data_IF_760014409686
#
_entry.id   IF_760014409686
#
_cell.length_a   1.000
_cell.length_b   1.000
_cell.length_c   1.000
_cell.angle_alpha   90.00
_cell.angle_beta   90.00
_cell.angle_gamma   90.00
#
_symmetry.space_group_name_H-M   'P 1'
#
loop_
_entity.id
_entity.type
_entity.pdbx_description
1 polymer ?
#
# COMPACT_ATOMS: atom_id res chain seq x y z
N UNK A 1 0.46 -23.04 10.81
CA UNK A 1 0.91 -24.11 9.36
C UNK A 1 2.05 -23.00 9.00
N UNK A 2 3.30 -23.81 8.89
CA UNK A 2 4.20 -22.97 7.67
C UNK A 2 4.08 -23.29 6.48
N UNK A 3 3.78 -22.18 5.59
CA UNK A 3 3.44 -22.30 3.50
C UNK A 3 4.72 -23.24 3.84
N UNK A 4 4.68 -24.66 2.56
CA UNK A 4 4.84 -25.17 1.80
C UNK A 4 6.19 -24.32 1.25
N UNK A 5 7.14 -24.93 0.68
CA UNK A 5 8.12 -23.63 0.09
C UNK A 5 7.73 -23.33 -1.18
N UNK A 6 7.27 -24.66 -2.07
CA UNK A 6 6.57 -24.12 -3.29
C UNK A 6 6.26 -22.92 -3.19
N UNK A 7 4.95 -22.73 -2.37
CA UNK A 7 3.80 -21.60 -2.41
C UNK A 7 4.56 -20.24 -1.73
N UNK A 8 5.80 -20.46 -1.19
CA UNK A 8 6.53 -19.45 -1.12
C UNK A 8 7.00 -18.53 -2.02
N UNK A 9 7.56 -19.96 -2.99
CA UNK A 9 8.29 -19.73 -4.19
C UNK A 9 7.23 -19.18 -5.25
N UNK A 10 6.28 -19.55 -5.41
CA UNK A 10 4.81 -18.91 -6.15
C UNK A 10 4.42 -17.44 -5.83
N UNK A 11 4.83 -17.39 -4.42
CA UNK A 11 4.30 -15.56 -3.55
C UNK A 11 5.48 -15.00 -4.60
N UNK A 12 6.91 -15.51 -4.13
CA UNK A 12 8.16 -14.70 -5.05
C UNK A 12 8.41 -14.62 -5.93
N UNK A 13 7.65 -15.75 -6.75
CA UNK A 13 7.75 -15.44 -8.27
C UNK A 13 6.71 -14.85 -8.92
N UNK A 14 5.46 -14.38 -8.14
CA UNK A 14 4.41 -13.95 -8.76
C UNK A 14 4.11 -12.50 -8.44
N UNK A 15 3.83 -12.58 -7.17
CA UNK A 15 4.17 -11.55 -6.34
C UNK A 15 5.20 -10.15 -6.52
N UNK A 16 6.17 -10.91 -6.13
CA UNK A 16 7.31 -10.20 -5.87
C UNK A 16 8.43 -9.64 -7.04
N UNK A 17 8.64 -10.24 -7.50
CA UNK A 17 9.42 -10.78 -8.52
C UNK A 17 8.59 -11.45 -10.24
N UNK A 18 7.61 -11.14 -10.28
CA UNK A 18 7.07 -11.68 -11.21
C UNK A 18 6.49 -10.47 -12.28
N UNK A 19 7.80 -10.66 -12.68
CA UNK A 19 8.01 -9.59 -14.85
C UNK A 19 7.24 -9.76 -15.28
N UNK A 20 6.10 -9.20 -14.66
CA UNK A 20 4.84 -9.46 -15.84
C UNK A 20 3.87 -7.79 -15.76
N UNK A 21 3.64 -7.67 -16.47
CA UNK A 21 2.77 -6.45 -16.63
C UNK A 21 1.41 -6.35 -16.19
N UNK A 22 1.01 -5.84 -14.67
CA UNK A 22 -0.53 -6.18 -13.96
C UNK A 22 -1.71 -5.83 -14.65
N UNK A 23 -2.26 -6.92 -14.28
CA UNK A 23 -3.39 -7.13 -15.24
C UNK A 23 -4.12 -5.82 -16.01
N UNK A 24 -4.46 -4.76 -14.96
CA UNK A 24 -5.20 -3.63 -15.38
C UNK A 24 -3.98 -2.68 -16.91
N UNK A 25 -2.89 -3.13 -17.16
CA UNK A 25 -2.21 -2.55 -17.97
C UNK A 25 -1.75 -3.94 -19.00
N UNK A 26 -2.62 -4.75 -19.04
CA UNK A 26 -2.08 -5.73 -20.27
C UNK A 26 -1.96 -5.32 -21.66
N UNK A 27 -1.01 -5.55 -21.89
CA UNK A 27 -0.54 -4.67 -23.21
C UNK A 27 -0.54 -3.53 -23.49
N UNK A 28 -0.37 -2.98 -22.47
CA UNK A 28 0.19 -1.44 -22.10
C UNK A 28 1.76 -1.32 -21.48
N UNK A 29 2.42 -2.04 -21.54
CA UNK A 29 3.76 -2.14 -21.25
C UNK A 29 4.30 -1.06 -20.92
N UNK A 30 4.14 0.13 -21.53
CA UNK A 30 4.92 1.76 -21.55
C UNK A 30 4.30 2.89 -20.86
N UNK A 31 2.25 2.42 -21.03
CA UNK A 31 2.16 3.08 -19.75
C UNK A 31 1.84 2.24 -18.75
N UNK A 32 2.20 1.21 -18.00
CA UNK A 32 2.93 0.72 -16.64
C UNK A 32 4.32 1.70 -15.85
N UNK A 33 4.90 1.81 -17.50
CA UNK A 33 6.40 2.60 -16.66
C UNK A 33 6.14 3.77 -16.27
N UNK A 34 5.42 4.36 -17.65
CA UNK A 34 5.01 5.80 -17.07
C UNK A 34 4.25 6.11 -15.79
N UNK A 35 3.26 5.54 -15.54
CA UNK A 35 2.49 5.26 -14.72
C UNK A 35 3.55 5.60 -13.09
N UNK A 36 4.69 4.26 -13.02
CA UNK A 36 5.48 4.08 -12.21
C UNK A 36 6.18 5.01 -12.10
N UNK A 37 6.43 5.71 -13.06
CA UNK A 37 7.84 6.80 -13.06
C UNK A 37 7.39 8.16 -12.63
N UNK A 38 6.01 8.46 -12.83
CA UNK A 38 5.07 9.28 -12.42
C UNK A 38 5.24 9.48 -10.40
N UNK A 39 4.51 8.09 -9.99
CA UNK A 39 4.56 8.21 -8.80
C UNK A 39 6.10 8.09 -8.17
N UNK A 40 7.76 7.42 -8.90
CA UNK A 40 8.84 7.31 -8.39
C UNK A 40 9.02 9.24 -8.18
N UNK A 41 9.13 10.04 -9.25
CA UNK A 41 9.02 11.45 -8.94
C UNK A 41 8.49 12.25 -8.17
N UNK A 42 7.20 11.79 -7.85
CA UNK A 42 6.70 12.41 -6.69
C UNK A 42 7.07 12.47 -5.26
N UNK A 43 7.52 10.75 -5.31
CA UNK A 43 8.45 10.54 -3.77
C UNK A 43 9.59 10.60 -3.99
N UNK A 44 10.32 10.81 -4.63
CA UNK A 44 11.63 11.09 -4.96
C UNK A 44 12.41 9.20 -4.89
N UNK A 45 11.66 8.56 -5.12
CA UNK A 45 12.29 6.95 -4.98
C UNK A 45 12.48 6.54 -6.63
N UNK A 46 13.03 4.97 -6.53
CA UNK A 46 13.61 4.47 -7.83
C UNK A 46 12.23 3.81 -8.56
N UNK A 47 11.71 4.00 -9.49
CA UNK A 47 10.34 3.34 -10.22
C UNK A 47 10.44 2.18 -9.90
N UNK A 48 11.43 1.41 -9.77
CA UNK A 48 11.73 -0.30 -9.41
C UNK A 48 10.61 -0.35 -8.01
N UNK A 49 11.08 0.45 -7.12
CA UNK A 49 10.26 0.75 -5.46
C UNK A 49 8.83 0.74 -5.22
N UNK A 50 8.04 0.95 -6.95
CA UNK A 50 6.81 1.08 -6.71
C UNK A 50 5.72 -0.11 -7.78
N UNK A 51 4.98 -0.83 -6.98
CA UNK A 51 4.25 -1.99 -7.66
C UNK A 51 2.85 -1.76 -7.14
N UNK A 52 2.23 -2.23 -8.22
CA UNK A 52 0.97 -2.68 -8.36
C UNK A 52 0.55 -3.79 -7.80
N UNK A 53 -0.46 -4.26 -7.16
CA UNK A 53 -0.65 -5.33 -6.01
C UNK A 53 -2.16 -5.31 -6.22
N UNK A 54 -2.74 -6.17 -5.41
CA UNK A 54 -4.32 -6.69 -5.19
C UNK A 54 -4.64 -7.46 -6.16
N UNK A 55 -5.89 -6.83 -6.84
CA UNK A 55 -6.88 -7.65 -7.48
C UNK A 55 -6.21 -6.55 -9.34
N UNK A 56 -5.61 -5.62 -8.99
CA UNK A 56 -5.29 -5.07 -10.36
C UNK A 56 -4.02 -5.77 -11.01
N UNK A 57 -3.11 -6.24 -9.90
CA UNK A 57 -2.15 -7.23 -10.56
C UNK A 57 -2.34 -8.27 -10.97
N UNK A 58 -3.44 -9.21 -10.34
CA UNK A 58 -3.97 -10.64 -10.84
C UNK A 58 -4.83 -10.91 -10.94
N UNK A 59 -5.65 -10.31 -11.49
CA UNK A 59 -6.67 -10.12 -12.56
C UNK A 59 -8.43 -10.69 -11.47
N UNK A 60 -8.11 -10.78 -10.08
CA UNK A 60 -8.58 -11.12 -8.96
C UNK A 60 -8.31 -10.80 -7.74
N UNK A 61 -9.19 -10.78 -6.79
CA UNK A 61 -8.75 -10.43 -5.59
C UNK A 61 -9.33 -11.93 -4.98
N UNK A 62 -8.14 -12.65 -4.34
CA UNK A 62 -8.16 -13.98 -3.34
C UNK A 62 -8.97 -13.75 -2.42
N UNK A 63 -9.08 -12.66 -1.59
CA UNK A 63 -9.50 -12.28 -0.16
C UNK A 63 -10.88 -11.55 -0.24
N UNK A 64 -11.53 -11.47 -1.66
CA UNK A 64 -12.93 -10.75 -1.86
C UNK A 64 -13.67 -11.90 -2.23
N UNK A 65 -12.93 -12.98 -3.48
CA UNK A 65 -13.45 -13.75 -4.38
C UNK A 65 -14.21 -13.55 -5.33
N UNK A 66 -13.15 -12.29 -5.96
CA UNK A 66 -14.28 -11.24 -6.64
C UNK A 66 -13.36 -11.44 -8.18
N UNK A 67 -13.76 -10.89 -9.46
CA UNK A 67 -12.66 -10.44 -10.56
C UNK A 67 -12.41 -9.06 -10.15
N UNK A 68 -11.18 -8.37 -10.71
CA UNK A 68 -11.50 -7.37 -11.33
C UNK A 68 -11.91 -6.89 -12.03
N UNK A 69 -12.94 -5.52 -11.90
CA UNK A 69 -13.90 -4.92 -12.33
C UNK A 69 -13.48 -3.48 -11.84
N UNK A 70 -14.65 -2.54 -13.12
CA UNK A 70 -14.57 -1.08 -13.10
C UNK A 70 -14.80 -0.59 -11.47
N UNK A 71 -15.22 -1.46 -10.74
CA UNK A 71 -15.50 -1.16 -9.00
C UNK A 71 -14.28 -1.17 -8.64
N UNK A 72 -13.10 -1.87 -8.90
CA UNK A 72 -12.15 -2.25 -8.01
C UNK A 72 -10.82 -1.16 -7.98
N UNK A 73 -10.39 -1.16 -6.75
CA UNK A 73 -9.42 -0.16 -6.75
C UNK A 73 -8.18 -1.05 -7.10
N UNK A 74 -7.41 0.31 -7.29
CA UNK A 74 -5.97 0.00 -7.94
C UNK A 74 -4.65 0.40 -6.57
N UNK A 75 -4.54 -0.80 -6.14
CA UNK A 75 -3.30 -0.73 -4.86
C UNK A 75 -2.18 -0.81 -4.96
N UNK A 76 -1.64 0.43 -5.08
CA UNK A 76 -0.33 0.75 -5.24
C UNK A 76 0.54 0.47 -4.13
N UNK A 77 2.06 -0.12 -4.08
CA UNK A 77 2.99 -0.34 -2.88
C UNK A 77 4.18 0.40 -3.65
N UNK A 78 4.43 1.64 -2.61
CA UNK A 78 5.86 1.79 -2.31
C UNK A 78 6.95 1.45 -1.36
N UNK A 79 7.91 0.85 -1.94
CA UNK A 79 8.92 -0.16 -0.78
C UNK A 79 10.24 0.80 -0.31
N UNK A 80 10.46 1.75 0.69
CA UNK A 80 11.59 2.41 0.43
C UNK A 80 12.04 2.91 1.85
N UNK A 81 13.01 2.58 2.31
CA UNK A 81 13.15 2.97 3.46
C UNK A 81 13.42 4.30 3.82
N UNK A 82 13.86 4.62 3.14
CA UNK A 82 14.60 6.63 3.75
C UNK A 82 12.92 6.88 3.26
N UNK A 83 12.05 6.71 2.92
CA UNK A 83 10.56 7.33 2.62
C UNK A 83 9.64 7.14 3.87
N UNK A 84 10.03 5.52 4.34
CA UNK A 84 9.00 5.18 5.34
C UNK A 84 9.94 5.83 6.63
N UNK A 85 11.02 6.10 6.50
CA UNK A 85 11.93 6.93 8.17
C UNK A 85 11.34 8.04 8.02
N UNK A 86 11.08 8.87 6.67
CA UNK A 86 10.85 10.21 6.82
C UNK A 86 9.49 10.50 7.32
N UNK A 87 8.27 9.26 7.07
CA UNK A 87 6.72 9.79 7.26
C UNK A 87 6.86 9.21 9.21
N UNK A 88 7.83 8.45 9.25
CA UNK A 88 7.62 7.68 10.81
C UNK A 88 8.47 8.87 11.43
N UNK A 89 9.34 9.97 11.47
CA UNK A 89 9.61 10.75 12.02
C UNK A 89 9.08 11.97 12.15
N UNK A 90 8.27 12.24 11.31
CA UNK A 90 6.60 12.59 11.33
C UNK A 90 5.66 12.41 12.31
N UNK A 91 5.64 11.17 12.41
CA UNK A 91 4.38 10.70 13.25
C UNK A 91 5.00 10.24 14.44
N UNK A 92 6.77 10.46 14.88
CA UNK A 92 6.93 10.04 16.34
C UNK A 92 7.07 11.91 16.92
N UNK A 93 6.74 12.78 15.95
CA UNK A 93 6.56 14.41 16.40
C UNK A 93 5.29 14.59 16.79
N UNK A 94 4.40 14.11 15.69
CA UNK A 94 3.34 14.27 16.28
C UNK A 94 2.46 13.65 17.56
N UNK A 95 3.42 12.32 17.67
CA UNK A 95 3.02 11.63 19.33
C UNK A 95 3.24 12.62 20.32
N UNK A 96 4.48 13.47 20.36
CA UNK A 96 4.96 14.16 21.30
C UNK A 96 3.91 14.99 21.18
N UNK A 97 3.85 15.83 20.21
CA UNK A 97 2.45 16.94 20.46
C UNK A 97 1.17 16.23 21.07
N UNK A 98 1.19 15.13 21.05
CA UNK A 98 -0.35 14.46 21.75
C UNK A 98 0.10 14.56 22.78
N UNK A 99 1.41 13.76 23.58
CA UNK A 99 1.41 13.70 24.71
C UNK A 99 2.24 14.94 25.97
N UNK A 100 2.19 15.94 24.87
CA UNK A 100 2.18 17.54 25.61
C UNK A 100 0.70 17.71 25.85
N UNK A 101 -0.22 17.10 25.54
CA UNK A 101 -1.81 17.87 25.56
C UNK A 101 -1.52 19.24 24.32
N UNK A 102 -1.10 19.42 23.57
CA UNK A 102 -1.11 20.20 22.55
C UNK A 102 -2.03 19.67 21.64
N UNK A 103 -2.22 18.96 21.23
CA UNK A 103 -3.66 18.74 20.67
C UNK A 103 -4.76 17.01 21.35
N UNK A 104 -6.01 17.89 21.40
CA UNK A 104 -6.99 17.54 21.76
C UNK A 104 -7.01 16.10 20.40
N UNK A 105 -7.50 14.81 20.77
CA UNK A 105 -8.18 14.05 19.56
C UNK A 105 -9.39 12.79 20.36
N UNK A 106 -10.14 12.98 19.54
CA UNK A 106 -11.40 11.87 20.32
C UNK A 106 -11.36 10.78 20.12
N UNK A 107 -11.74 10.06 21.05
CA UNK A 107 -11.83 8.26 21.45
C UNK A 107 -11.53 7.26 19.77
N UNK A 108 -12.23 8.46 18.98
CA UNK A 108 -12.72 7.55 17.38
C UNK A 108 -11.29 7.39 17.02
N UNK A 109 -10.86 8.83 17.05
CA UNK A 109 -9.78 9.46 16.47
C UNK A 109 -8.18 8.46 16.90
N UNK A 110 -8.29 8.33 18.33
CA UNK A 110 -7.69 7.47 19.11
C UNK A 110 -7.25 5.43 18.50
N UNK A 111 -8.86 5.41 18.18
CA UNK A 111 -8.62 3.83 17.81
C UNK A 111 -8.15 3.62 16.18
N UNK A 112 -8.28 4.74 15.94
CA UNK A 112 -7.80 5.21 14.16
C UNK A 112 -6.58 4.68 14.28
N UNK A 113 -5.92 5.62 15.33
CA UNK A 113 -4.72 6.12 15.19
C UNK A 113 -3.77 4.61 15.71
N UNK A 114 -3.83 4.27 16.89
CA UNK A 114 -3.66 3.22 17.55
C UNK A 114 -3.51 1.83 16.77
N UNK A 115 -4.83 1.71 15.53
CA UNK A 115 -4.67 0.94 14.29
C UNK A 115 -3.85 1.25 13.23
N UNK A 116 -3.51 2.60 13.09
CA UNK A 116 -2.34 2.57 12.26
C UNK A 116 -1.06 2.26 12.66
N UNK A 117 -1.03 2.57 13.74
CA UNK A 117 0.35 2.57 14.74
C UNK A 117 1.03 0.73 14.67
N UNK A 118 -0.34 -0.02 14.90
CA UNK A 118 -0.06 -1.36 14.56
C UNK A 118 0.40 -1.87 13.21
N UNK A 119 -0.18 -1.35 12.37
CA UNK A 119 0.38 -1.30 11.12
C UNK A 119 1.60 -0.66 10.59
N UNK A 120 2.23 0.07 11.40
CA UNK A 120 3.72 0.89 11.15
C UNK A 120 4.47 0.43 11.67
N UNK A 121 4.14 -0.89 12.80
CA UNK A 121 5.28 -1.20 13.37
C UNK A 121 5.30 -2.63 12.80
N UNK A 122 4.20 -3.27 11.54
CA UNK A 122 4.39 -4.38 10.90
C UNK A 122 5.52 -3.50 9.78
N UNK A 123 6.06 -2.78 10.26
CA UNK A 123 6.57 -2.20 8.54
C UNK A 123 5.92 -1.90 7.45
N UNK A 124 4.66 -1.12 7.36
CA UNK A 124 3.75 -0.65 6.65
C UNK A 124 3.25 0.12 6.92
N UNK A 125 3.05 1.13 6.39
CA UNK A 125 2.62 2.53 6.88
C UNK A 125 1.08 2.46 5.89
N UNK A 126 0.00 3.18 6.52
CA UNK A 126 -1.29 2.40 5.47
C UNK A 126 -1.86 4.03 6.60
N UNK A 127 -2.12 4.80 4.93
CA UNK A 127 -2.16 6.43 5.01
C UNK A 127 -3.75 6.30 5.57
N UNK A 128 -5.04 5.31 4.86
CA UNK A 128 -5.82 5.12 4.80
C UNK A 128 -6.81 5.34 6.41
N UNK A 129 -5.56 4.43 7.29
CA UNK A 129 -6.18 4.20 8.57
C UNK A 129 -5.75 5.62 9.34
N UNK A 130 -5.15 6.56 8.98
CA UNK A 130 -4.59 7.67 9.51
C UNK A 130 -5.95 8.44 10.00
N UNK A 131 -6.55 9.36 11.45
CA UNK A 131 -7.55 10.26 11.60
C UNK A 131 -7.49 10.92 10.32
N UNK A 132 -8.45 11.42 10.50
CA UNK A 132 -8.50 12.96 9.53
C UNK A 132 -7.52 14.04 9.65
N UNK A 133 -7.96 14.46 11.11
CA UNK A 133 -7.13 15.53 11.90
C UNK A 133 -5.60 15.15 11.25
N UNK A 134 -5.22 14.03 11.66
CA UNK A 134 -3.80 14.04 10.93
C UNK A 134 -3.27 13.57 9.73
N UNK A 135 -4.55 13.60 9.04
CA UNK A 135 -3.86 13.20 7.07
C UNK A 135 -3.71 14.58 6.62
N UNK A 136 -4.44 15.64 7.05
CA UNK A 136 -4.65 17.27 7.20
C UNK A 136 -3.15 17.83 7.42
N UNK A 137 -3.12 16.96 8.35
CA UNK A 137 -1.60 18.00 8.86
C UNK A 137 -0.34 17.56 8.52
N UNK A 138 -0.26 15.94 7.87
CA UNK A 138 0.92 15.18 8.22
C UNK A 138 1.60 14.84 5.87
N UNK A 139 0.39 14.70 5.46
CA UNK A 139 0.05 13.67 4.63
C UNK A 139 -0.81 14.26 3.70
N UNK A 140 -1.48 15.09 3.70
CA UNK A 140 -2.59 15.88 2.99
C UNK A 140 -2.37 16.62 1.06
N UNK A 141 -0.83 17.04 1.46
CA UNK A 141 -0.63 17.87 0.51
C UNK A 141 0.17 16.98 -0.51
N UNK A 142 1.13 15.94 -0.04
CA UNK A 142 2.22 14.97 -0.16
C UNK A 142 1.69 13.63 -0.78
N UNK A 143 0.55 13.15 -0.31
CA UNK A 143 0.31 12.00 -0.60
C UNK A 143 -1.42 11.50 -0.72
N UNK A 144 -2.08 11.71 -0.51
CA UNK A 144 -3.58 11.93 -0.47
C UNK A 144 -4.63 12.95 -1.80
N UNK A 145 -3.43 14.22 -1.94
CA UNK A 145 -3.79 14.67 -3.07
C UNK A 145 -3.11 14.18 -4.41
N UNK A 146 -1.85 13.55 -4.02
CA UNK A 146 -1.20 12.81 -5.35
C UNK A 146 -2.40 12.08 -6.07
N UNK A 147 -2.27 11.03 -4.90
CA UNK A 147 -2.94 9.83 -5.48
C UNK A 147 -4.42 10.08 -6.01
N UNK A 148 -5.09 10.99 -5.62
CA UNK A 148 -6.22 11.48 -5.95
C UNK A 148 -5.82 11.99 -7.35
N UNK A 149 -5.12 12.60 -7.49
CA UNK A 149 -4.79 13.34 -8.82
C UNK A 149 -4.69 12.74 -10.09
N UNK A 150 -3.88 11.05 -9.86
CA UNK A 150 -3.87 10.06 -10.69
C UNK A 150 -4.93 9.01 -10.91
N UNK A 151 -5.57 9.66 -9.99
CA UNK A 151 -7.25 8.64 -9.90
C UNK A 151 -8.31 8.89 -11.39
N UNK A 152 -8.95 8.23 -11.37
CA UNK A 152 -10.46 8.33 -11.94
C UNK A 152 -10.16 8.94 -13.65
N UNK A 153 -9.63 8.40 -14.25
CA UNK A 153 -8.83 8.64 -15.76
C UNK A 153 -8.07 9.48 -15.89
N UNK A 154 -7.27 10.27 -14.57
CA UNK A 154 -6.58 11.04 -14.91
C UNK A 154 -4.85 10.84 -15.01
N UNK A 155 -5.16 9.43 -15.06
CA UNK A 155 -3.52 8.99 -15.24
C UNK A 155 -3.76 7.69 -16.15
N UNK A 156 -1.81 7.14 -16.33
CA UNK A 156 -2.43 6.21 -17.39
C UNK A 156 -3.26 4.15 -16.99
N UNK A 157 -3.62 4.48 -15.53
CA UNK A 157 -4.42 3.23 -15.41
C UNK A 157 -5.76 3.33 -15.42
N UNK A 158 -6.38 4.32 -15.62
CA UNK A 158 -7.66 4.48 -16.78
C UNK A 158 -8.46 4.77 -15.32
N UNK A 159 -9.59 4.59 -15.34
CA UNK A 159 -11.19 5.28 -14.82
C UNK A 159 -10.87 4.51 -13.09
N UNK A 160 -10.25 3.77 -12.59
CA UNK A 160 -9.91 3.88 -11.18
C UNK A 160 -9.43 4.78 -10.07
N UNK A 161 -9.88 4.34 -9.05
CA UNK A 161 -9.77 4.81 -7.70
C UNK A 161 -7.75 3.75 -7.52
N UNK A 162 -7.02 4.89 -7.31
CA UNK A 162 -5.59 4.78 -7.15
C UNK A 162 -5.43 5.09 -5.44
N UNK A 163 -4.67 3.68 -5.05
CA UNK A 163 -4.68 3.95 -3.25
C UNK A 163 -3.16 3.28 -3.25
N UNK A 164 -2.42 4.40 -2.23
CA UNK A 164 -1.06 3.97 -1.92
C UNK A 164 -0.95 3.40 -0.88
N UNK A 165 0.20 2.75 -0.31
CA UNK A 165 0.86 2.10 1.09
C UNK A 165 2.12 2.42 0.65
N UNK A 166 2.74 2.31 1.89
CA UNK A 166 4.55 2.04 2.10
C UNK A 166 5.44 1.26 2.89
N UNK A 167 5.98 0.65 2.49
CA UNK A 167 6.76 -0.14 3.32
C UNK A 167 8.15 0.10 3.22
N UNK A 168 8.55 -0.14 4.57
CA UNK A 168 9.77 -0.08 4.85
C UNK A 168 10.60 -0.53 4.18
N UNK A 169 10.75 -2.45 4.09
CA UNK A 169 11.54 -2.38 2.87
C UNK A 169 10.70 -3.64 2.50
N UNK A 170 10.87 -4.68 1.60
CA UNK A 170 10.94 -5.83 1.10
C UNK A 170 10.57 -6.87 1.70
N UNK A 171 11.32 -6.51 2.93
CA UNK A 171 10.96 -7.90 3.93
C UNK A 171 9.64 -8.46 5.03
N UNK A 172 9.06 -6.45 4.87
CA UNK A 172 7.89 -6.43 5.52
C UNK A 172 6.75 -6.42 4.59
N UNK A 173 6.95 -6.34 3.42
CA UNK A 173 6.15 -6.62 2.28
C UNK A 173 5.91 -7.83 2.23
N UNK A 174 6.52 -8.91 2.21
CA UNK A 174 6.87 -10.43 1.88
C UNK A 174 6.34 -10.91 2.57
N UNK A 175 6.57 -10.39 3.99
CA UNK A 175 5.96 -11.15 5.26
C UNK A 175 4.59 -10.70 5.53
N UNK A 176 3.89 -9.34 4.84
CA UNK A 176 2.84 -9.49 4.76
C UNK A 176 1.60 -10.33 3.91
N UNK A 177 2.43 -10.57 2.73
CA UNK A 177 1.50 -11.21 1.97
C UNK A 177 1.50 -12.64 2.37
N UNK A 178 2.79 -12.62 3.30
CA UNK A 178 2.97 -14.74 3.02
C UNK A 178 1.80 -14.91 4.45
N UNK A 179 1.49 -13.65 5.36
CA UNK A 179 0.79 -14.39 6.75
C UNK A 179 -0.61 -14.07 6.01
N UNK A 180 -0.92 -13.05 4.86
CA UNK A 180 -1.87 -13.10 4.68
C UNK A 180 -2.72 -14.36 3.74
N UNK A 181 -1.48 -14.67 2.99
CA UNK A 181 -2.09 -16.13 2.59
C UNK A 181 -2.05 -17.70 3.16
N UNK A 182 -1.54 -17.47 4.31
CA UNK A 182 -1.55 -18.46 5.81
C UNK A 182 -2.84 -18.29 6.08
N UNK A 183 -2.79 -17.45 6.53
CA UNK A 183 -4.62 -17.33 6.90
C UNK A 183 -5.53 -17.63 6.07
N UNK A 184 -5.25 -17.16 4.83
CA UNK A 184 -6.18 -17.40 3.77
C UNK A 184 -6.93 -19.18 3.80
N UNK A 185 -5.39 -19.78 3.73
CA UNK A 185 -5.25 -21.22 3.57
C UNK A 185 -5.96 -21.78 4.83
N UNK A 186 -5.77 -21.60 5.61
CA UNK A 186 -6.00 -21.96 6.94
C UNK A 186 -7.73 -22.25 7.20
N UNK A 187 -8.17 -20.79 6.59
CA UNK A 187 -9.87 -20.97 6.62
C UNK A 187 -10.45 -21.74 6.14
N UNK A 188 -9.63 -22.10 4.58
CA UNK A 188 -10.17 -23.61 3.71
C UNK A 188 -9.77 -24.60 4.04
N UNK A 189 -9.13 -24.71 4.75
CA UNK A 189 -8.82 -26.41 5.58
C UNK A 189 -9.42 -26.36 6.75
N UNK A 190 -10.55 -25.40 7.46
CA UNK A 190 -11.42 -25.74 8.37
C UNK A 190 -12.56 -25.90 7.68
#
# INVERSE_FOLDING_TARGET
MQLPQDRIEFIRKYFFHGTGTPYVFKNKENEYFDFRNKISKQFNINFHEVFIVGSAKFGFSYIKKTEFSYESDIDVVLVNEKLFDYYFEKICDYQYEIDRNNKSITLNEKNKYERFLQYMVKGWMRPDLLPISFQVDLLKNDWFEFFSSISYGKSEVGNYKVAGGLYRNYKYLEKYYKIGMENYYSKLTM
#
